data_IF_597082454776
#
_entry.id   IF_597082454776
#
_cell.length_a   1.000
_cell.length_b   1.000
_cell.length_c   1.000
_cell.angle_alpha   90.00
_cell.angle_beta   90.00
_cell.angle_gamma   90.00
#
_symmetry.space_group_name_H-M   'P 1'
#
loop_
_entity.id
_entity.type
_entity.pdbx_description
1 polymer ?
#
# COMPACT_ATOMS: atom_id res chain seq x y z
N UNK A 1 -37.59 -19.39 0.28
CA UNK A 1 -36.09 -19.67 -0.01
C UNK A 1 -35.33 -18.58 -0.62
N UNK A 2 -36.34 -17.16 -0.99
CA UNK A 2 -35.71 -15.95 -1.30
C UNK A 2 -34.52 -15.28 -0.08
N UNK A 3 -35.82 -15.70 1.17
CA UNK A 3 -35.03 -14.83 2.48
C UNK A 3 -33.26 -15.55 2.75
N UNK A 4 -33.33 -16.85 2.65
CA UNK A 4 -31.80 -17.39 2.96
C UNK A 4 -31.13 -17.37 2.08
N UNK A 5 -30.63 -16.64 0.91
CA UNK A 5 -30.29 -16.48 -0.25
C UNK A 5 -29.70 -15.19 -0.07
N UNK A 6 -30.22 -13.99 0.90
CA UNK A 6 -30.31 -12.98 0.80
C UNK A 6 -29.31 -12.89 2.38
N UNK A 7 -29.28 -13.43 3.26
CA UNK A 7 -28.97 -13.48 4.56
C UNK A 7 -27.62 -14.24 3.80
N UNK A 8 -27.31 -15.01 3.51
CA UNK A 8 -26.00 -16.12 3.07
C UNK A 8 -24.72 -14.59 1.69
N UNK A 9 -25.40 -13.81 1.53
CA UNK A 9 -25.02 -12.66 0.39
C UNK A 9 -24.81 -11.77 1.57
N UNK A 10 -25.23 -11.34 2.24
CA UNK A 10 -24.86 -10.19 3.36
C UNK A 10 -23.74 -10.71 3.96
N UNK A 11 -23.73 -11.67 4.85
CA UNK A 11 -22.38 -12.66 5.67
C UNK A 11 -21.13 -12.51 4.67
N UNK A 12 -21.04 -13.28 3.49
CA UNK A 12 -19.98 -12.96 2.77
C UNK A 12 -19.58 -11.89 2.35
N UNK A 13 -20.03 -10.42 2.34
CA UNK A 13 -19.72 -9.14 2.02
C UNK A 13 -19.46 -8.78 3.24
N UNK A 14 -19.85 -8.85 4.49
CA UNK A 14 -19.72 -8.13 5.58
C UNK A 14 -18.20 -8.72 5.88
N UNK A 15 -17.53 -9.92 6.10
CA UNK A 15 -16.39 -10.91 5.79
C UNK A 15 -15.31 -10.34 4.95
N UNK A 16 -15.64 -9.32 4.11
CA UNK A 16 -14.51 -8.46 3.27
C UNK A 16 -13.67 -7.63 4.19
N UNK A 17 -14.20 -6.95 4.90
CA UNK A 17 -13.76 -6.02 5.87
C UNK A 17 -12.83 -6.24 7.26
N UNK A 18 -13.11 -8.08 7.64
CA UNK A 18 -12.60 -8.10 8.86
C UNK A 18 -11.62 -9.24 8.65
N UNK A 19 -10.43 -8.95 9.42
CA UNK A 19 -10.68 -8.25 11.01
C UNK A 19 -10.18 -6.81 10.42
N UNK A 20 -10.89 -5.43 11.03
CA UNK A 20 -10.66 -4.60 10.76
C UNK A 20 -9.27 -4.03 11.00
N UNK A 21 -8.46 -3.95 12.13
CA UNK A 21 -7.20 -4.28 12.17
C UNK A 21 -6.15 -4.41 11.27
N UNK A 22 -6.09 -5.42 10.54
CA UNK A 22 -5.56 -6.12 9.67
C UNK A 22 -5.59 -4.93 8.27
N UNK A 23 -6.89 -5.16 7.74
CA UNK A 23 -7.34 -4.25 6.70
C UNK A 23 -6.49 -2.78 6.74
N UNK A 24 -7.41 -1.87 8.24
CA UNK A 24 -6.45 -0.75 8.68
C UNK A 24 -4.95 -1.00 8.44
N UNK A 25 -4.03 -1.77 8.66
CA UNK A 25 -2.06 -1.82 8.45
C UNK A 25 -1.61 -2.11 7.37
N UNK A 26 -2.98 -2.48 6.27
CA UNK A 26 -3.11 -2.46 4.74
C UNK A 26 -3.26 -1.32 4.31
N UNK A 27 -4.15 -0.70 4.81
CA UNK A 27 -4.50 0.90 4.34
C UNK A 27 -3.44 1.43 4.54
N UNK A 28 -2.54 0.95 5.68
CA UNK A 28 -1.40 2.17 6.68
C UNK A 28 0.10 2.29 5.57
N UNK A 29 0.07 0.85 5.34
CA UNK A 29 1.39 0.59 4.49
C UNK A 29 1.04 1.18 2.45
N UNK A 30 -0.16 1.22 2.10
CA UNK A 30 -0.19 1.63 1.13
C UNK A 30 -0.45 3.22 1.18
N UNK A 31 -0.75 3.71 1.99
CA UNK A 31 -1.01 5.34 2.34
C UNK A 31 0.78 5.84 3.09
N UNK A 32 1.12 5.12 3.17
CA UNK A 32 2.88 5.74 4.04
C UNK A 32 4.10 5.46 2.94
N UNK A 33 3.67 4.49 2.42
CA UNK A 33 4.99 3.91 1.26
C UNK A 33 5.06 4.20 -0.18
N UNK A 34 3.36 4.22 -0.62
CA UNK A 34 3.33 4.31 -1.93
C UNK A 34 3.44 3.00 -3.12
N UNK A 35 3.32 1.94 -2.00
CA UNK A 35 4.19 0.76 -2.77
C UNK A 35 3.14 0.23 -3.55
N UNK A 36 3.66 -0.48 -4.50
CA UNK A 36 3.16 -1.31 -5.63
C UNK A 36 1.96 -2.28 -4.98
N UNK A 37 0.62 -2.94 -5.54
CA UNK A 37 0.02 -3.79 -5.19
C UNK A 37 0.77 -5.87 -5.56
N UNK A 38 1.72 -5.62 -6.31
CA UNK A 38 2.76 -6.49 -6.39
C UNK A 38 3.89 -6.82 -5.29
N UNK A 39 4.30 -5.71 -5.36
CA UNK A 39 5.12 -5.19 -4.15
C UNK A 39 4.63 -5.41 -2.69
N UNK A 40 3.43 -5.29 -2.47
CA UNK A 40 3.00 -5.34 -1.12
C UNK A 40 2.84 -6.70 -1.10
N UNK A 41 2.31 -7.87 -1.79
CA UNK A 41 1.83 -9.30 -2.01
C UNK A 41 3.42 -10.00 -1.59
N UNK A 42 4.12 -9.50 -1.77
CA UNK A 42 5.98 -10.19 -2.11
C UNK A 42 6.43 -9.58 -0.31
N UNK A 43 5.94 -9.02 0.29
CA UNK A 43 6.51 -8.32 1.41
C UNK A 43 6.33 -9.59 2.68
N UNK A 44 7.95 -10.12 3.04
CA UNK A 44 7.56 -10.94 4.31
C UNK A 44 8.25 -10.37 5.31
N UNK A 45 7.54 -11.08 6.34
CA UNK A 45 8.20 -10.79 7.89
C UNK A 45 9.37 -10.46 8.12
N UNK A 46 10.32 -10.96 7.91
CA UNK A 46 11.93 -11.12 8.14
C UNK A 46 12.26 -9.56 6.61
N UNK A 47 11.14 -9.01 5.76
CA UNK A 47 11.65 -7.74 5.13
C UNK A 47 11.25 -6.58 5.79
N UNK A 48 10.97 -6.60 7.13
CA UNK A 48 10.49 -5.66 8.04
C UNK A 48 11.66 -5.29 9.07
N UNK A 49 12.29 -4.83 8.74
CA UNK A 49 13.55 -3.82 10.23
C UNK A 49 13.13 -2.79 10.71
N UNK A 50 12.67 -2.95 11.64
CA UNK A 50 12.81 -1.49 12.74
C UNK A 50 13.93 -1.16 13.65
N UNK A 51 14.94 -1.73 13.08
CA UNK A 51 16.16 -1.39 13.71
C UNK A 51 16.56 -0.24 12.67
N UNK A 52 16.73 -0.26 11.03
CA UNK A 52 17.00 -0.05 9.95
C UNK A 52 16.01 1.15 9.98
N UNK A 53 14.55 0.79 10.78
CA UNK A 53 13.72 2.02 10.05
C UNK A 53 13.23 1.71 8.42
N UNK A 54 12.93 0.57 8.32
CA UNK A 54 13.15 0.49 6.61
C UNK A 54 12.11 -0.87 6.11
N UNK A 55 11.61 -1.27 5.19
CA UNK A 55 10.91 -2.60 4.57
C UNK A 55 11.74 -2.30 3.14
N UNK A 56 12.24 -3.77 2.88
CA UNK A 56 13.08 -3.90 2.23
C UNK A 56 12.16 -4.99 0.93
N UNK A 57 11.82 -4.39 0.01
CA UNK A 57 10.97 -4.69 -1.61
C UNK A 57 11.74 -5.39 -2.46
N UNK A 58 11.29 -6.57 -2.44
CA UNK A 58 12.30 -8.15 -3.58
C UNK A 58 11.87 -7.42 -4.77
N UNK A 59 12.83 -8.31 -5.15
CA UNK A 59 12.79 -8.31 -7.24
C UNK A 59 11.09 -9.16 -7.52
N UNK A 60 10.52 -9.64 -7.05
CA UNK A 60 9.84 -10.80 -7.26
C UNK A 60 8.31 -9.95 -6.99
N UNK A 61 7.75 -8.46 -6.54
CA UNK A 61 7.29 -7.75 -6.50
C UNK A 61 7.42 -6.94 -7.37
N UNK A 62 8.70 -6.45 -7.60
CA UNK A 62 9.45 -5.75 -8.36
C UNK A 62 8.75 -5.43 -10.43
N UNK A 63 7.47 -4.51 -10.77
CA UNK A 63 8.05 -4.35 -12.13
C UNK A 63 9.14 -4.19 -13.23
N UNK A 64 10.54 -3.61 -12.41
CA UNK A 64 11.35 -3.42 -13.04
C UNK A 64 12.54 -4.53 -12.21
N UNK A 65 12.59 -5.04 -12.25
CA UNK A 65 13.47 -6.32 -11.56
C UNK A 65 14.93 -5.35 -10.61
N UNK A 66 14.03 -4.57 -9.92
CA UNK A 66 15.34 -4.12 -8.77
C UNK A 66 14.98 -4.10 -7.85
N UNK A 67 15.36 -4.36 -5.99
CA UNK A 67 14.98 -4.11 -4.75
C UNK A 67 15.19 -2.63 -4.73
N UNK A 68 14.58 -2.24 -3.60
CA UNK A 68 14.54 -1.29 -3.16
C UNK A 68 13.71 -1.10 -1.45
N UNK A 69 14.47 -0.53 -0.92
CA UNK A 69 14.16 -0.12 0.64
C UNK A 69 12.72 1.31 0.96
N UNK A 70 12.02 0.84 1.78
CA UNK A 70 10.56 1.98 1.54
C UNK A 70 10.92 2.53 3.26
N UNK A 71 11.68 3.75 3.60
CA UNK A 71 11.01 3.83 5.22
C UNK A 71 10.12 3.39 6.08
N UNK A 72 9.82 2.85 6.75
CA UNK A 72 9.01 2.85 8.32
C UNK A 72 8.94 4.63 8.60
N UNK A 73 8.03 5.34 8.58
CA UNK A 73 8.03 5.84 9.44
C UNK A 73 7.43 6.49 10.93
N UNK A 74 6.53 6.97 11.91
CA UNK A 74 6.51 7.12 12.60
C UNK A 74 4.89 6.82 13.10
N UNK A 75 4.44 7.21 11.97
CA UNK A 75 2.93 7.20 11.62
C UNK A 75 2.86 5.50 11.07
N UNK A 76 3.60 5.13 10.36
CA UNK A 76 3.14 3.41 9.74
C UNK A 76 3.83 2.43 11.09
N UNK A 77 4.70 3.13 11.77
CA UNK A 77 5.13 2.29 12.85
C UNK A 77 4.20 1.10 13.80
N UNK A 78 3.59 2.25 14.76
CA UNK A 78 2.59 0.99 15.05
C UNK A 78 1.42 0.29 14.56
N UNK A 79 1.05 0.27 13.44
CA UNK A 79 0.27 -0.46 12.88
C UNK A 79 0.85 -2.01 12.05
N UNK A 80 2.69 -1.29 11.54
CA UNK A 80 3.37 -2.72 11.36
C UNK A 80 3.67 -3.59 12.33
N UNK A 81 4.03 -3.03 13.67
CA UNK A 81 4.11 -3.81 14.81
C UNK A 81 3.50 -4.60 15.63
N UNK A 82 2.20 -3.93 15.19
CA UNK A 82 0.94 -4.64 15.94
C UNK A 82 0.41 -6.25 14.69
N UNK A 83 0.90 -6.15 13.74
CA UNK A 83 0.59 -6.56 12.23
C UNK A 83 1.76 -7.90 12.00
N UNK A 84 3.01 -7.55 12.88
CA UNK A 84 4.21 -8.32 12.79
C UNK A 84 3.94 -9.21 14.09
N UNK A 85 3.20 -8.66 15.08
CA UNK A 85 3.19 -9.22 16.98
C UNK A 85 2.42 -10.14 16.42
N UNK A 86 1.45 -10.30 15.59
CA UNK A 86 -0.18 -10.92 15.58
C UNK A 86 0.11 -12.07 14.40
N UNK A 87 0.89 -11.79 13.51
CA UNK A 87 1.34 -13.06 12.36
C UNK A 87 2.06 -13.92 12.92
N UNK A 88 3.45 -13.61 14.06
CA UNK A 88 4.30 -14.56 14.81
C UNK A 88 3.28 -14.95 15.83
N UNK A 89 2.43 -14.16 16.26
CA UNK A 89 1.81 -15.23 17.46
C UNK A 89 1.22 -16.09 16.91
N UNK A 90 0.57 -15.87 15.64
CA UNK A 90 -0.54 -16.73 14.74
C UNK A 90 0.80 -18.15 14.16
N UNK A 91 2.01 -17.95 14.64
CA UNK A 91 2.90 -19.00 13.96
C UNK A 91 3.15 -18.83 12.83
N UNK A 92 3.15 -18.01 12.09
CA UNK A 92 3.66 -17.29 10.92
C UNK A 92 5.36 -17.50 11.11
N UNK A 93 6.01 -17.76 10.20
CA UNK A 93 7.49 -17.97 9.87
C UNK A 93 8.47 -16.65 9.40
N UNK A 94 9.45 -16.52 9.51
CA UNK A 94 10.15 -15.10 8.84
C UNK A 94 9.74 -14.85 7.61
N UNK A 95 9.97 -16.26 7.11
CA UNK A 95 10.56 -15.99 5.57
C UNK A 95 8.49 -15.93 4.72
N UNK A 96 7.48 -16.34 5.64
CA UNK A 96 6.19 -16.06 4.81
C UNK A 96 5.72 -14.67 4.90
N UNK A 97 4.79 -14.77 4.13
CA UNK A 97 4.04 -13.73 3.92
C UNK A 97 3.38 -12.73 4.94
N UNK A 98 4.00 -11.13 4.95
CA UNK A 98 3.31 -10.82 6.35
C UNK A 98 2.06 -10.36 6.32
N UNK A 99 1.49 -9.89 4.97
CA UNK A 99 0.26 -9.06 4.55
C UNK A 99 -0.90 -10.26 4.36
N UNK A 100 -0.85 -11.55 5.21
CA UNK A 100 -1.93 -12.70 4.75
C UNK A 100 -2.78 -13.12 5.62
N UNK A 101 -4.27 -12.69 4.79
CA UNK A 101 -5.14 -12.93 5.74
C UNK A 101 -5.57 -14.53 6.50
N UNK A 102 -4.94 -15.15 5.70
CA UNK A 102 -5.45 -16.61 6.19
C UNK A 102 -5.09 -16.99 7.47
N UNK A 103 -3.59 -15.93 8.32
CA UNK A 103 -3.96 -16.22 9.86
C UNK A 103 -4.57 -15.91 10.46
N UNK A 104 -5.98 -15.13 10.01
CA UNK A 104 -6.62 -14.53 11.52
C UNK A 104 -8.23 -14.59 10.57
N UNK A 105 -8.23 -15.63 9.04
CA UNK A 105 -9.52 -16.30 9.00
C UNK A 105 -9.11 -17.71 8.45
N UNK A 106 -9.55 -18.14 9.50
CA UNK A 106 -8.99 -20.19 9.78
C UNK A 106 -10.37 -20.20 8.11
N UNK A 107 -11.10 -19.69 7.62
CA UNK A 107 -12.31 -20.23 6.30
C UNK A 107 -11.26 -20.02 5.35
N UNK A 108 -10.34 -18.71 5.29
CA UNK A 108 -9.13 -19.09 3.93
C UNK A 108 -8.11 -19.54 4.10
N UNK A 109 -7.66 -20.36 5.59
CA UNK A 109 -6.11 -20.65 5.29
C UNK A 109 -6.25 -21.64 4.44
N UNK A 110 -7.13 -22.62 4.31
CA UNK A 110 -6.84 -23.98 3.20
C UNK A 110 -6.63 -23.28 1.91
N UNK A 111 -7.15 -21.97 1.44
CA UNK A 111 -6.99 -21.28 0.35
C UNK A 111 -5.93 -20.25 0.06
N UNK A 112 -4.86 -20.58 0.68
CA UNK A 112 -3.89 -19.42 0.83
C UNK A 112 -2.65 -20.06 2.05
N UNK A 113 -2.27 -20.90 2.15
CA UNK A 113 -1.49 -21.78 3.11
C UNK A 113 -0.37 -21.12 2.42
N UNK A 114 0.52 -20.98 1.01
CA UNK A 114 1.19 -20.20 -0.02
C UNK A 114 1.13 -18.86 0.19
N UNK A 115 0.44 -18.55 0.62
CA UNK A 115 0.44 -16.91 1.06
C UNK A 115 -0.84 -16.16 0.15
N UNK A 116 -1.14 -15.28 0.87
CA UNK A 116 -2.28 -14.25 0.42
C UNK A 116 -2.08 -13.73 -1.32
N UNK A 117 -3.33 -14.36 -2.40
CA UNK A 117 -3.47 -13.58 -3.37
C UNK A 117 -3.82 -12.05 -3.22
N UNK A 118 -3.86 -11.77 -4.99
CA UNK A 118 -4.93 -10.42 -5.46
C UNK A 118 -6.09 -10.28 -4.74
N UNK A 119 -6.84 -11.60 -4.88
CA UNK A 119 -8.36 -11.71 -4.93
C UNK A 119 -8.97 -11.49 -3.41
N UNK A 120 -8.64 -11.64 -2.48
CA UNK A 120 -8.85 -11.12 -1.04
C UNK A 120 -8.59 -9.57 -1.10
N UNK A 121 -7.71 -8.97 -1.56
CA UNK A 121 -7.28 -7.32 -1.52
C UNK A 121 -8.35 -7.02 -2.41
N UNK A 122 -8.64 -7.71 -3.63
CA UNK A 122 -9.84 -7.01 -5.41
C UNK A 122 -11.23 -6.53 -3.82
N UNK A 123 -11.60 -7.86 -3.15
CA UNK A 123 -12.78 -8.47 -2.48
C UNK A 123 -12.77 -7.06 -1.69
N UNK A 124 -11.66 -6.82 -0.68
CA UNK A 124 -11.82 -5.68 0.12
C UNK A 124 -11.65 -4.40 -0.21
N UNK A 125 -11.08 -3.70 -1.01
CA UNK A 125 -11.25 -2.44 -2.10
C UNK A 125 -12.83 -2.44 -2.89
N UNK A 126 -12.87 -3.43 -3.18
CA UNK A 126 -14.62 -3.04 -3.75
C UNK A 126 -15.35 -2.97 -2.56
N UNK A 127 -15.33 -3.82 -1.86
CA UNK A 127 -16.11 -3.27 -0.50
C UNK A 127 -16.36 -2.01 -0.34
N UNK A 128 -15.21 -1.46 0.23
CA UNK A 128 -14.54 -0.49 0.89
C UNK A 128 -15.16 0.82 -0.01
N UNK A 129 -14.87 0.40 -1.24
CA UNK A 129 -15.14 1.70 -2.39
C UNK A 129 -16.49 2.03 -2.31
N UNK A 130 -17.43 0.85 -2.30
CA UNK A 130 -18.78 0.47 -2.38
C UNK A 130 -19.24 1.47 -0.80
N UNK A 131 -18.87 1.11 0.30
CA UNK A 131 -19.00 1.56 1.52
C UNK A 131 -18.64 3.10 1.56
N UNK A 132 -17.81 3.67 0.93
CA UNK A 132 -17.09 4.45 1.12
C UNK A 132 -17.82 5.82 -0.47
N UNK A 133 -18.46 5.30 -1.30
CA UNK A 133 -19.61 5.78 -1.95
C UNK A 133 -18.61 6.74 -3.19
N UNK A 134 -17.28 6.40 -3.08
CA UNK A 134 -16.14 6.50 -4.59
C UNK A 134 -14.77 5.44 -4.45
N UNK A 135 -14.49 5.54 -5.77
CA UNK A 135 -13.35 4.12 -5.69
C UNK A 135 -12.43 4.52 -5.08
N UNK A 136 -11.89 3.34 -3.91
CA UNK A 136 -10.31 3.23 -3.56
C UNK A 136 -9.63 2.06 -3.94
N UNK A 137 -8.30 2.13 -4.26
CA UNK A 137 -7.50 1.02 -4.59
C UNK A 137 -6.38 1.45 -4.43
N UNK A 138 -5.18 0.38 -4.12
CA UNK A 138 -3.86 0.63 -3.87
C UNK A 138 -3.44 1.35 -4.83
N UNK A 139 -3.60 1.87 -6.47
CA UNK A 139 -3.03 2.26 -7.34
C UNK A 139 -3.39 3.71 -6.91
N UNK A 140 -4.71 4.22 -6.66
CA UNK A 140 -5.42 5.52 -6.24
C UNK A 140 -4.20 6.12 -5.01
N UNK A 141 -3.96 5.17 -4.02
CA UNK A 141 -3.19 5.32 -2.87
C UNK A 141 -1.52 6.40 -3.38
N UNK A 142 -1.07 5.18 -4.40
CA UNK A 142 0.29 5.72 -5.05
C UNK A 142 0.20 7.08 -5.53
N UNK A 143 -1.13 7.02 -6.44
CA UNK A 143 -0.63 8.26 -7.48
C UNK A 143 -1.25 9.51 -6.67
N UNK A 144 -2.25 9.66 -5.46
CA UNK A 144 -2.33 11.04 -4.33
C UNK A 144 -1.27 11.19 -3.50
N UNK A 145 -0.03 9.94 -2.81
CA UNK A 145 0.98 10.57 -2.62
C UNK A 145 1.92 11.14 -3.54
N UNK A 146 1.82 10.34 -4.58
CA UNK A 146 3.03 11.00 -5.61
C UNK A 146 2.62 12.62 -5.86
N UNK A 147 1.48 12.59 -6.61
CA UNK A 147 0.98 13.79 -7.20
C UNK A 147 0.98 14.92 -5.49
N UNK A 148 0.98 14.23 -4.70
CA UNK A 148 0.63 15.81 -3.34
C UNK A 148 2.35 15.76 -2.89
N UNK A 149 3.22 14.80 -3.43
CA UNK A 149 4.59 15.12 -2.93
C UNK A 149 5.31 15.95 -4.04
N UNK A 150 5.18 15.60 -5.29
CA UNK A 150 5.52 16.43 -6.76
C UNK A 150 4.66 17.96 -6.84
N UNK A 151 3.63 18.19 -5.47
CA UNK A 151 3.04 19.81 -5.48
C UNK A 151 4.87 21.18 -5.54
N UNK A 152 5.56 19.95 -5.02
CA UNK A 152 6.83 21.05 -4.44
C UNK A 152 7.94 20.08 -5.61
N UNK A 153 8.06 20.06 -6.81
CA UNK A 153 8.86 19.31 -7.49
C UNK A 153 10.46 19.41 -7.26
N UNK A 154 10.44 20.77 -7.03
CA UNK A 154 12.07 21.15 -6.94
C UNK A 154 12.89 20.55 -5.52
N UNK A 155 11.79 20.06 -4.85
CA UNK A 155 12.68 19.55 -3.28
C UNK A 155 12.12 18.24 -3.21
N UNK A 156 10.90 17.54 -4.44
CA UNK A 156 10.92 16.22 -3.85
C UNK A 156 10.72 15.04 -4.86
N UNK A 157 10.91 15.92 -6.08
CA UNK A 157 11.36 15.04 -7.39
C UNK A 157 12.00 13.74 -7.33
N UNK A 158 13.29 14.02 -6.34
CA UNK A 158 14.12 13.05 -6.53
C UNK A 158 13.57 11.78 -5.25
N UNK A 159 13.13 11.99 -4.56
CA UNK A 159 12.49 12.10 -3.20
C UNK A 159 11.22 10.96 -3.92
N UNK A 160 10.15 10.97 -4.34
CA UNK A 160 9.24 10.62 -5.03
C UNK A 160 10.16 9.77 -5.87
N UNK A 161 10.43 9.46 -6.73
CA UNK A 161 11.48 8.62 -7.77
C UNK A 161 12.27 7.34 -7.30
N UNK A 162 12.61 7.92 -5.83
CA UNK A 162 12.96 7.05 -4.87
C UNK A 162 12.13 6.04 -4.40
N UNK A 163 10.91 6.96 -3.68
CA UNK A 163 9.53 6.31 -3.27
C UNK A 163 9.17 5.34 -4.10
N UNK A 164 8.82 5.62 -5.50
CA UNK A 164 8.42 5.03 -6.06
C UNK A 164 8.82 3.39 -6.65
N UNK A 165 9.95 4.46 -6.27
CA UNK A 165 10.98 2.93 -7.31
C UNK A 165 10.81 2.93 -8.90
N UNK A 166 11.25 4.28 -9.66
CA UNK A 166 10.88 4.66 -10.54
C UNK A 166 12.45 4.80 -11.43
N UNK A 167 12.56 3.81 -12.15
CA UNK A 167 13.77 3.94 -13.39
C UNK A 167 13.88 5.11 -13.80
N UNK A 168 12.96 5.65 -14.59
CA UNK A 168 13.17 6.67 -15.59
C UNK A 168 12.55 7.80 -14.59
N UNK A 169 13.00 9.32 -14.89
CA UNK A 169 12.57 10.37 -14.30
C UNK A 169 11.25 10.92 -14.89
N UNK A 170 10.94 10.30 -16.75
CA UNK A 170 10.05 10.93 -16.85
C UNK A 170 8.65 10.63 -16.30
N UNK A 171 8.39 9.05 -16.16
CA UNK A 171 7.82 8.59 -15.11
C UNK A 171 6.83 9.04 -13.75
N UNK A 172 7.76 9.70 -13.41
CA UNK A 172 7.90 10.37 -12.08
C UNK A 172 7.65 11.92 -12.39
N UNK A 173 7.65 12.25 -13.57
CA UNK A 173 7.02 13.70 -14.31
C UNK A 173 5.49 13.80 -14.69
N UNK A 174 5.28 11.95 -14.71
CA UNK A 174 3.51 12.12 -15.01
C UNK A 174 2.48 12.84 -13.97
N UNK A 175 3.12 12.74 -13.09
CA UNK A 175 2.81 13.59 -11.69
C UNK A 175 2.84 14.74 -11.35
N UNK A 176 3.64 15.78 -11.98
CA UNK A 176 4.09 17.01 -11.87
C UNK A 176 2.60 17.79 -12.45
N UNK A 177 1.57 18.07 -11.63
CA UNK A 177 0.61 19.59 -12.38
C UNK A 177 1.02 20.59 -12.72
N UNK A 178 1.14 21.28 -13.94
CA UNK A 178 1.16 22.65 -14.04
C UNK A 178 0.59 23.08 -12.72
N UNK A 179 1.00 24.18 -12.25
CA UNK A 179 0.68 25.34 -11.84
C UNK A 179 0.59 26.53 -11.65
N UNK A 180 0.02 27.15 -12.41
CA UNK A 180 0.09 28.83 -12.81
C UNK A 180 0.83 29.73 -12.16
N UNK A 181 0.18 29.59 -10.82
CA UNK A 181 0.42 30.69 -9.88
C UNK A 181 1.86 29.68 -9.60
N UNK A 182 2.71 29.17 -9.49
CA UNK A 182 3.79 28.80 -8.98
C UNK A 182 4.59 29.07 -10.46
N UNK A 183 4.36 28.91 -11.56
CA UNK A 183 4.99 29.04 -12.20
C UNK A 183 5.42 30.94 -12.17
N UNK A 184 4.20 31.62 -12.22
CA UNK A 184 3.86 33.29 -12.32
C UNK A 184 5.13 33.63 -10.81
N UNK A 185 5.20 32.97 -9.98
CA UNK A 185 5.70 33.71 -8.93
C UNK A 185 7.25 33.09 -8.92
N UNK A 186 7.96 31.83 -9.74
CA UNK A 186 9.24 31.25 -10.25
C UNK A 186 9.85 32.53 -11.40
N UNK A 187 9.02 33.48 -12.26
CA UNK A 187 9.52 34.11 -13.03
C UNK A 187 9.16 35.08 -12.38
N UNK A 188 8.55 35.65 -11.88
CA UNK A 188 8.92 37.00 -10.55
C UNK A 188 9.81 37.10 -9.72
N UNK A 189 10.71 35.65 -9.29
CA UNK A 189 11.56 35.65 -8.62
C UNK A 189 13.07 35.65 -9.47
N UNK A 190 12.92 34.83 -10.54
CA UNK A 190 14.31 34.67 -11.33
C UNK A 190 13.93 35.48 -12.33
N UNK A 191 13.83 36.36 -13.03
CA UNK A 191 13.57 37.76 -13.48
C UNK A 191 13.36 39.27 -13.14
N UNK A 192 13.52 39.08 -12.09
CA UNK A 192 13.80 40.71 -11.62
C UNK A 192 15.07 41.54 -11.76
N UNK A 193 15.18 42.33 -12.52
CA UNK A 193 15.88 43.07 -13.01
C UNK A 193 16.25 44.20 -12.65
#
# INVERSE_FOLDING_TARGET
>A
QQQRGREQSGDRYRNALAPAWFWTAVLDILRYTAIRQNQFLHIRISDVDFDSHCIHLRLEGAKNHREHQVPIISALRPSLEELVSQVTKAGAMPHEQLFNIAWFDFRRKANYQDGMTKVPLRSFFRRLSRECGFLVSPHRFRHTIATKLMRTPERNLQTVKTLLGHVSLASTLEYVEVNIESLKATLEQELRW
#
